data_IF_906669725140
#
_entry.id   IF_906669725140
#
_cell.length_a   1.000
_cell.length_b   1.000
_cell.length_c   1.000
_cell.angle_alpha   90.00
_cell.angle_beta   90.00
_cell.angle_gamma   90.00
#
_symmetry.space_group_name_H-M   'P 1'
#
loop_
_entity.id
_entity.type
_entity.pdbx_description
1 polymer ?
#
# COMPACT_ATOMS: atom_id res chain seq x y z
N UNK A 1 2.01 -8.30 6.00
CA UNK A 1 1.15 -7.97 5.22
C UNK A 1 -0.14 -7.86 5.15
N UNK A 2 -1.08 -8.81 5.24
CA UNK A 2 -2.56 -8.40 5.75
C UNK A 2 -3.04 -7.53 7.18
N UNK A 3 -2.52 -7.46 8.01
CA UNK A 3 -2.71 -6.41 9.58
C UNK A 3 -2.10 -5.38 9.02
N UNK A 4 -1.29 -5.14 7.94
CA UNK A 4 -0.77 -3.46 7.76
C UNK A 4 -1.52 -2.94 6.61
N UNK A 5 -1.86 -3.80 5.97
CA UNK A 5 -3.64 -2.90 4.85
C UNK A 5 -4.63 -2.52 5.98
N UNK A 6 -5.03 -3.54 6.73
CA UNK A 6 -6.27 -3.42 7.53
C UNK A 6 -6.08 -1.95 8.31
N UNK A 7 -4.66 -1.90 9.27
CA UNK A 7 -4.71 -0.79 10.20
C UNK A 7 -4.28 0.85 9.11
N UNK A 8 -3.39 0.43 7.41
CA UNK A 8 -3.62 1.55 6.98
C UNK A 8 -4.23 1.93 6.71
N UNK A 9 -6.16 1.44 6.26
CA UNK A 9 -7.25 1.58 5.97
C UNK A 9 -8.22 2.30 7.07
N UNK A 10 -7.41 1.93 8.27
CA UNK A 10 -8.09 2.66 9.28
C UNK A 10 -7.27 4.12 9.90
N UNK A 11 -6.19 4.27 9.18
CA UNK A 11 -5.31 5.20 10.04
C UNK A 11 -5.92 6.96 9.28
N UNK A 12 -6.96 7.31 10.05
CA UNK A 12 -6.93 8.72 10.30
C UNK A 12 -6.02 9.74 9.40
N UNK A 13 -5.78 9.95 8.04
CA UNK A 13 -5.15 10.58 7.47
C UNK A 13 -4.70 12.09 8.18
N UNK A 14 -5.87 12.78 8.31
CA UNK A 14 -6.20 14.06 8.75
C UNK A 14 -6.12 14.06 10.15
N UNK A 15 -6.22 13.35 11.63
CA UNK A 15 -6.23 13.55 12.29
C UNK A 15 -4.49 12.94 13.10
N UNK A 16 -4.02 11.80 12.49
CA UNK A 16 -2.91 11.00 13.19
C UNK A 16 -1.55 11.53 11.76
N UNK A 17 -1.55 11.71 11.10
CA UNK A 17 -0.33 12.31 10.55
C UNK A 17 -0.02 11.46 9.85
N UNK A 18 0.83 11.87 8.64
CA UNK A 18 1.94 11.38 7.77
C UNK A 18 2.49 9.88 7.98
N UNK A 19 3.44 10.27 9.09
CA UNK A 19 4.05 9.21 9.37
C UNK A 19 3.70 7.97 9.66
N UNK A 20 2.01 7.52 10.51
CA UNK A 20 1.82 6.45 10.80
C UNK A 20 1.77 5.95 9.23
N UNK A 21 1.45 6.72 8.07
CA UNK A 21 0.97 6.19 6.58
C UNK A 21 2.31 5.66 6.50
N UNK A 22 3.52 6.79 6.36
CA UNK A 22 5.39 6.22 5.95
C UNK A 22 5.44 5.00 6.61
N UNK A 23 5.51 4.85 8.09
CA UNK A 23 5.97 3.47 8.95
C UNK A 23 5.29 2.35 8.00
N UNK A 24 3.69 2.26 7.97
CA UNK A 24 3.11 1.15 7.34
C UNK A 24 3.24 0.99 5.66
N UNK A 25 3.72 1.91 5.13
CA UNK A 25 3.72 1.87 4.09
C UNK A 25 5.29 1.48 3.46
N UNK A 26 6.39 1.39 4.42
CA UNK A 26 7.63 1.05 4.38
C UNK A 26 7.39 -0.65 4.85
N UNK A 27 6.53 -1.13 5.44
CA UNK A 27 6.54 -2.51 5.52
C UNK A 27 5.54 -3.18 4.56
N UNK A 28 5.07 -2.44 3.99
CA UNK A 28 3.72 -3.23 2.92
C UNK A 28 5.05 -2.88 1.72
N UNK A 29 5.67 -2.23 1.48
CA UNK A 29 7.07 -2.37 0.28
C UNK A 29 8.38 -3.65 0.74
N UNK A 30 8.42 -3.50 2.10
CA UNK A 30 8.83 -4.77 2.17
C UNK A 30 8.48 -6.37 1.72
N UNK A 31 7.14 -6.32 3.05
CA UNK A 31 6.14 -7.55 2.36
C UNK A 31 6.18 -7.81 0.70
N UNK A 32 5.96 -6.35 -0.12
CA UNK A 32 5.96 -6.89 -1.58
C UNK A 32 7.28 -7.57 -2.08
N UNK A 33 8.34 -6.32 -1.40
CA UNK A 33 9.80 -7.10 -1.83
C UNK A 33 9.88 -8.65 -1.45
N UNK A 34 9.86 -9.10 -0.65
CA UNK A 34 9.58 -10.15 -0.52
C UNK A 34 8.59 -11.00 -0.96
N UNK A 35 7.65 -11.29 -1.42
CA UNK A 35 6.74 -11.61 -2.47
C UNK A 35 7.42 -11.73 -3.98
N UNK A 36 8.05 -10.61 -4.53
CA UNK A 36 8.55 -10.80 -5.85
C UNK A 36 9.73 -11.51 -5.56
N UNK A 37 10.50 -11.45 -4.69
CA UNK A 37 11.76 -12.47 -4.69
C UNK A 37 11.39 -14.02 -3.96
N UNK A 38 10.09 -14.07 -3.57
CA UNK A 38 9.84 -15.23 -3.18
C UNK A 38 9.03 -16.15 -4.80
N UNK A 39 9.18 -15.34 -5.93
CA UNK A 39 8.90 -15.84 -7.22
C UNK A 39 7.41 -16.58 -7.07
N UNK A 40 6.36 -15.80 -6.70
CA UNK A 40 4.91 -15.73 -7.07
C UNK A 40 4.56 -14.95 -8.02
N UNK A 41 5.20 -16.44 -9.49
CA UNK A 41 4.22 -16.73 -10.68
C UNK A 41 3.17 -16.26 -10.78
N UNK A 42 2.06 -16.78 -9.49
CA UNK A 42 0.79 -17.25 -9.60
C UNK A 42 0.55 -15.91 -9.40
N UNK A 43 0.35 -14.94 -8.70
CA UNK A 43 -0.03 -13.66 -8.55
C UNK A 43 0.83 -12.10 -9.32
N UNK A 44 1.87 -12.82 -10.32
CA UNK A 44 2.72 -11.86 -11.10
C UNK A 44 2.01 -10.68 -11.36
N UNK A 45 0.63 -10.32 -12.07
CA UNK A 45 0.02 -9.36 -12.45
C UNK A 45 -0.71 -8.36 -10.97
N UNK A 46 -0.92 -8.75 -9.97
CA UNK A 46 -1.93 -8.51 -8.48
C UNK A 46 -0.44 -7.81 -8.00
N UNK A 47 0.68 -8.31 -8.09
CA UNK A 47 1.91 -8.03 -7.46
C UNK A 47 2.59 -6.57 -8.01
N UNK A 48 2.30 -6.90 -9.61
CA UNK A 48 2.78 -5.76 -10.22
C UNK A 48 1.57 -4.63 -10.13
N UNK A 49 0.35 -4.81 -9.74
CA UNK A 49 -0.93 -3.81 -9.69
C UNK A 49 0.20 -3.46 -8.25
N UNK A 50 0.05 -3.83 -7.20
CA UNK A 50 0.20 -3.54 -5.85
C UNK A 50 1.55 -2.88 -6.00
N UNK A 51 2.99 -3.05 -6.84
CA UNK A 51 3.89 -1.97 -7.27
C UNK A 51 3.47 -0.77 -7.46
N UNK A 52 2.67 -0.78 -8.58
CA UNK A 52 2.34 0.47 -9.24
C UNK A 52 1.64 1.28 -8.11
N UNK A 53 0.80 0.43 -7.45
CA UNK A 53 0.33 1.33 -6.09
C UNK A 53 0.67 1.98 -4.95
N UNK A 54 1.98 0.79 -4.69
CA UNK A 54 2.76 1.74 -4.14
C UNK A 54 4.04 2.58 -4.27
N UNK A 55 4.31 2.62 -5.55
CA UNK A 55 4.98 4.11 -5.85
C UNK A 55 4.24 5.04 -6.40
N UNK A 56 2.54 5.22 -6.40
CA UNK A 56 2.07 6.13 -6.32
C UNK A 56 2.20 6.78 -5.05
N UNK A 57 1.91 5.88 -4.16
CA UNK A 57 1.65 6.17 -2.33
C UNK A 57 2.49 6.89 -2.28
N UNK A 58 4.12 5.93 -2.19
CA UNK A 58 5.66 6.72 -2.13
C UNK A 58 5.36 8.27 -2.86
N UNK A 59 4.94 8.81 -3.84
CA UNK A 59 4.79 9.69 -5.07
C UNK A 59 4.03 11.02 -4.28
N UNK A 60 3.28 10.32 -3.56
CA UNK A 60 1.90 10.99 -3.28
C UNK A 60 2.88 12.02 -1.59
N UNK A 61 2.94 10.63 -0.81
CA UNK A 61 3.85 10.98 0.53
C UNK A 61 5.41 12.02 0.46
N UNK A 62 5.61 11.74 -0.86
CA UNK A 62 7.09 12.71 -1.07
C UNK A 62 7.16 14.08 -1.40
N UNK A 63 5.25 14.45 -1.73
CA UNK A 63 4.76 15.81 -2.57
C UNK A 63 4.42 16.48 -0.83
N UNK A 64 4.11 15.75 0.06
CA UNK A 64 3.39 16.13 1.11
C UNK A 64 4.92 17.08 2.16
N UNK A 65 6.04 17.10 1.73
CA UNK A 65 6.97 17.69 2.48
C UNK A 65 6.85 19.17 2.65
N UNK A 66 6.00 19.47 1.84
CA UNK A 66 5.88 21.47 1.94
C UNK A 66 4.48 22.28 2.63
N UNK A 67 3.98 20.60 3.46
CA UNK A 67 2.45 20.74 4.34
C UNK A 67 1.41 20.85 3.88
N UNK A 68 0.52 19.79 4.08
CA UNK A 68 -0.16 18.97 3.99
C UNK A 68 -1.61 19.82 3.74
N UNK A 69 -2.14 19.92 2.73
CA UNK A 69 -3.61 20.74 1.59
C UNK A 69 -4.53 19.65 2.01
N UNK A 70 -5.62 20.14 1.84
CA UNK A 70 -6.98 19.02 2.13
C UNK A 70 -6.59 18.18 0.63
N UNK A 71 -6.08 18.77 -0.34
CA UNK A 71 -6.12 17.77 -1.60
C UNK A 71 -5.04 16.85 -1.60
N UNK A 72 -3.67 17.17 -0.65
CA UNK A 72 -2.72 16.44 -0.47
C UNK A 72 -3.17 15.06 0.19
N UNK A 73 -4.01 15.41 1.23
CA UNK A 73 -4.08 14.29 1.74
C UNK A 73 -5.60 13.67 1.29
N UNK A 74 -6.49 14.01 0.61
CA UNK A 74 -7.04 13.21 -0.48
C UNK A 74 -6.77 12.10 -1.31
N UNK A 75 -5.58 12.98 -1.79
CA UNK A 75 -4.92 12.00 -2.93
C UNK A 75 -3.89 11.11 -1.98
N UNK A 76 -3.72 11.35 -0.66
CA UNK A 76 -2.78 10.36 -0.03
C UNK A 76 -3.86 9.07 0.04
N UNK A 77 -5.02 9.34 1.08
CA UNK A 77 -5.95 8.32 0.99
C UNK A 77 -6.58 7.67 0.16
N UNK A 78 -6.32 8.44 -1.25
CA UNK A 78 -6.81 7.24 -2.72
C UNK A 78 -5.88 6.48 -3.16
N UNK A 79 -4.26 7.15 -2.58
CA UNK A 79 -3.25 5.90 -3.08
C UNK A 79 -3.41 4.58 -2.18
N UNK A 80 -3.76 5.49 -0.78
CA UNK A 80 -3.92 4.60 0.30
C UNK A 80 -4.69 3.12 0.21
N UNK A 81 -5.88 4.04 -0.76
CA UNK A 81 -6.88 3.05 -0.66
C UNK A 81 -6.57 1.83 -1.96
N UNK A 82 -6.18 2.36 -2.62
CA UNK A 82 -5.46 1.86 -4.44
C UNK A 82 -3.88 0.65 -3.76
N UNK A 83 -3.82 0.95 -2.77
CA UNK A 83 -2.23 -0.13 -2.34
C UNK A 83 -3.43 -1.00 -1.54
N UNK A 84 -4.12 -0.45 -0.36
CA UNK A 84 -5.12 -1.22 0.05
C UNK A 84 -5.66 -2.76 -0.43
N UNK A 85 -6.54 -2.41 -1.79
CA UNK A 85 -7.04 -3.08 -2.73
C UNK A 85 -5.96 -4.03 -3.61
N UNK A 86 -5.43 -3.54 -4.08
CA UNK A 86 -4.10 -4.49 -4.54
C UNK A 86 -3.52 -5.18 -4.16
N UNK A 87 -3.27 -5.10 -2.52
CA UNK A 87 -2.58 -6.11 -1.73
C UNK A 87 -3.56 -7.11 -1.20
N UNK A 88 -5.11 -6.85 -1.01
CA UNK A 88 -6.02 -7.55 -0.67
C UNK A 88 -5.93 -8.63 -2.02
N UNK A 89 -5.74 -8.11 -3.41
CA UNK A 89 -6.14 -8.90 -4.63
C UNK A 89 -4.76 -9.88 -4.38
N UNK A 90 -3.81 -9.69 -4.17
CA UNK A 90 -2.58 -10.32 -4.30
C UNK A 90 -2.98 -11.27 -3.38
N UNK A 91 -3.28 -11.43 -2.23
CA UNK A 91 -3.33 -12.41 -0.82
C UNK A 91 -4.82 -13.36 -1.26
N UNK A 92 -5.72 -12.53 -2.05
CA UNK A 92 -6.58 -13.73 -2.04
C UNK A 92 -6.29 -14.61 -3.51
N UNK A 93 -5.32 -13.79 -4.37
CA UNK A 93 -4.88 -14.39 -5.76
C UNK A 93 -4.06 -16.07 -4.88
N UNK A 94 -2.98 -15.63 -3.93
CA UNK A 94 -1.99 -16.66 -3.18
C UNK A 94 -2.89 -17.67 -2.47
N UNK A 95 -3.99 -17.05 -1.72
CA UNK A 95 -5.14 -18.01 -0.84
C UNK A 95 -5.41 -18.85 -1.61
N UNK A 96 -6.35 -18.71 -2.83
CA UNK A 96 -6.87 -19.78 -3.97
C UNK A 96 -5.93 -20.48 -4.70
N UNK A 97 -4.72 -20.51 -4.89
CA UNK A 97 -3.93 -21.30 -5.56
C UNK A 97 -2.96 -22.02 -4.57
N UNK A 98 -3.04 -21.65 -3.31
CA UNK A 98 -2.71 -22.52 -1.80
C UNK A 98 -3.78 -23.67 -1.62
N UNK A 99 -4.89 -23.60 -2.23
CA UNK A 99 -5.94 -24.04 -1.51
C UNK A 99 -6.39 -25.50 -2.68
#
# INVERSE_FOLDING_TARGET
MRSNIETIGDIDIIAGGTDAVSERFEAIESDLKQLQDSGSDVASDEISALDSAVSDLGSALGGLSGGVSVEDAQQLATSVTAVVNAAGDVIERLSTTCS
#
